data_IF_419640146097
#
_entry.id   IF_419640146097
#
_cell.length_a   1.000
_cell.length_b   1.000
_cell.length_c   1.000
_cell.angle_alpha   90.00
_cell.angle_beta   90.00
_cell.angle_gamma   90.00
#
_symmetry.space_group_name_H-M   'P 1'
#
loop_
_entity.id
_entity.type
_entity.pdbx_description
1 polymer ?
#
# COMPACT_ATOMS: atom_id res chain seq x y z
N UNK A 1 -2.34 -3.33 3.41
CA UNK A 1 -2.75 -1.87 2.58
C UNK A 1 -3.28 -2.20 1.57
N UNK A 2 -4.00 -1.16 0.71
CA UNK A 2 -4.83 -1.40 -0.30
C UNK A 2 -4.22 -0.32 -1.42
N UNK A 3 -3.66 -1.22 -2.78
CA UNK A 3 -3.48 -0.69 -3.78
C UNK A 3 -4.21 -0.17 -4.84
N UNK A 4 -4.78 0.97 -4.99
CA UNK A 4 -6.27 1.57 -5.43
C UNK A 4 -5.98 1.02 -7.34
N UNK A 5 -4.49 0.97 -7.96
CA UNK A 5 -4.73 1.00 -9.19
C UNK A 5 -4.81 -0.63 -9.72
N UNK A 6 -4.95 -1.61 -8.29
CA UNK A 6 -5.39 -2.88 -8.66
C UNK A 6 -6.80 -3.15 -8.27
N UNK A 7 -7.25 -2.72 -7.04
CA UNK A 7 -8.60 -2.97 -5.81
C UNK A 7 -9.80 -2.34 -6.89
N UNK A 8 -9.32 -0.70 -7.12
CA UNK A 8 -10.48 -0.59 -7.53
C UNK A 8 -11.17 -1.26 -9.12
N UNK A 9 -10.34 -1.55 -9.91
CA UNK A 9 -10.67 -2.90 -11.04
C UNK A 9 -11.95 -3.52 -10.60
N UNK A 10 -10.89 -4.64 -9.53
CA UNK A 10 -11.73 -5.71 -8.28
C UNK A 10 -13.12 -5.16 -7.85
N UNK A 11 -13.09 -4.04 -7.52
CA UNK A 11 -14.59 -3.54 -6.95
C UNK A 11 -15.42 -2.93 -7.72
N UNK A 12 -15.08 -2.92 -9.28
CA UNK A 12 -16.12 -3.08 -10.53
C UNK A 12 -16.62 -4.49 -10.46
N UNK A 13 -16.00 -5.43 -10.74
CA UNK A 13 -16.18 -6.81 -10.54
C UNK A 13 -16.79 -7.29 -9.51
N UNK A 14 -16.66 -7.04 -8.72
CA UNK A 14 -17.39 -7.43 -7.23
C UNK A 14 -18.83 -6.85 -7.37
N UNK A 15 -19.08 -6.20 -8.00
CA UNK A 15 -20.62 -5.83 -8.36
C UNK A 15 -21.13 -6.28 -9.22
N UNK A 16 -20.18 -6.28 -10.67
CA UNK A 16 -20.85 -6.99 -11.28
C UNK A 16 -21.24 -8.69 -10.97
N UNK A 17 -20.51 -9.38 -10.10
CA UNK A 17 -20.74 -10.78 -9.97
C UNK A 17 -21.44 -10.86 -8.72
N UNK A 18 -22.57 -9.56 -8.48
CA UNK A 18 -23.47 -9.44 -7.27
C UNK A 18 -22.89 -9.76 -6.17
N UNK A 19 -21.90 -9.82 -5.96
CA UNK A 19 -20.76 -10.25 -4.10
C UNK A 19 -21.86 -9.75 -3.30
N UNK A 20 -21.98 -9.63 -2.54
CA UNK A 20 -22.69 -9.26 -1.08
C UNK A 20 -21.61 -9.40 0.18
N UNK A 21 -21.77 -9.14 1.17
CA UNK A 21 -21.50 -9.34 3.06
C UNK A 21 -19.98 -7.95 3.24
N UNK A 22 -19.58 -8.47 3.90
CA UNK A 22 -18.14 -7.65 4.42
C UNK A 22 -17.09 -8.63 3.78
N UNK A 23 -16.23 -7.70 2.82
CA UNK A 23 -14.70 -7.88 2.81
C UNK A 23 -13.88 -7.00 3.25
N UNK A 24 -12.58 -7.86 3.54
CA UNK A 24 -10.93 -7.29 3.74
C UNK A 24 -10.62 -6.60 3.01
N UNK A 25 -10.60 -5.61 2.30
CA UNK A 25 -10.54 -4.70 1.06
C UNK A 25 -9.00 -4.34 0.83
N UNK A 26 -8.05 -5.20 0.80
CA UNK A 26 -6.85 -4.95 0.98
C UNK A 26 -5.92 -5.81 -0.01
N UNK A 27 -4.70 -5.40 -0.45
CA UNK A 27 -3.83 -6.66 -0.96
C UNK A 27 -3.26 -7.67 0.66
N UNK A 28 -2.95 -9.09 0.32
CA UNK A 28 -2.78 -9.95 0.85
C UNK A 28 -1.28 -9.69 1.77
N UNK A 29 -0.94 -10.27 3.22
CA UNK A 29 0.47 -10.02 3.72
C UNK A 29 0.17 -8.18 3.92
N UNK A 30 1.17 -8.11 4.84
CA UNK A 30 1.91 -6.51 5.28
C UNK A 30 3.24 -6.10 4.70
N UNK A 31 3.25 -4.89 4.91
CA UNK A 31 4.27 -4.22 4.71
C UNK A 31 4.58 -3.13 5.36
N UNK A 32 5.51 -2.71 5.77
CA UNK A 32 5.97 -1.46 6.73
C UNK A 32 6.21 -0.10 5.75
N UNK A 33 6.88 0.47 6.78
CA UNK A 33 6.70 2.57 6.52
C UNK A 33 8.06 1.87 5.80
N UNK A 34 9.23 1.53 6.76
CA UNK A 34 10.52 1.26 6.42
C UNK A 34 10.82 0.58 4.92
N UNK A 35 10.13 -0.41 4.50
CA UNK A 35 10.40 -1.37 3.46
C UNK A 35 9.59 -0.28 1.90
N UNK A 36 9.00 0.39 2.33
CA UNK A 36 7.79 1.54 1.47
C UNK A 36 8.96 2.09 1.14
N UNK A 37 9.89 2.85 2.15
CA UNK A 37 11.06 3.71 1.87
C UNK A 37 11.74 3.43 1.19
N UNK A 38 12.27 1.98 1.72
CA UNK A 38 13.70 1.31 0.60
C UNK A 38 13.03 1.31 -0.62
N UNK A 39 11.94 1.19 -1.47
CA UNK A 39 11.50 1.04 -2.37
C UNK A 39 11.30 2.31 -2.69
N UNK A 40 10.71 2.97 -2.03
CA UNK A 40 11.06 4.80 -2.78
C UNK A 40 12.51 4.73 -2.97
N UNK A 41 13.61 4.72 -1.78
CA UNK A 41 15.09 4.91 -2.43
C UNK A 41 14.95 4.39 -3.76
N UNK A 42 14.86 2.81 -4.31
CA UNK A 42 15.68 2.16 -5.32
C UNK A 42 14.95 2.20 -6.43
N UNK A 43 13.75 2.66 -5.95
CA UNK A 43 12.83 3.42 -7.63
C UNK A 43 12.65 4.71 -7.66
N UNK A 44 12.39 5.75 -6.95
CA UNK A 44 12.37 7.27 -7.32
C UNK A 44 13.57 7.89 -6.82
N UNK A 45 13.83 7.98 -5.72
CA UNK A 45 14.83 8.97 -5.35
C UNK A 45 15.89 8.11 -4.47
N UNK A 46 17.49 7.81 -5.28
CA UNK A 46 18.23 7.28 -4.39
C UNK A 46 18.72 8.08 -3.05
N UNK A 47 18.44 8.93 -3.71
CA UNK A 47 19.21 10.07 -2.19
C UNK A 47 18.35 9.95 -0.97
N UNK A 48 17.36 9.84 -1.48
CA UNK A 48 15.80 10.06 -0.16
C UNK A 48 16.73 9.62 1.18
N UNK A 49 16.04 10.09 2.43
CA UNK A 49 17.07 9.96 3.82
C UNK A 49 15.38 9.90 4.51
N UNK A 50 15.16 9.08 5.42
CA UNK A 50 14.45 9.57 6.35
C UNK A 50 15.20 8.98 8.38
N UNK A 51 14.64 9.23 9.20
CA UNK A 51 14.10 9.17 10.24
C UNK A 51 13.27 8.32 10.86
N UNK A 52 13.70 7.20 11.65
CA UNK A 52 12.37 6.79 12.37
C UNK A 52 11.96 7.70 13.81
N UNK A 53 10.58 7.16 14.08
CA UNK A 53 10.69 7.79 15.77
C UNK A 53 10.38 6.51 16.69
N UNK A 54 10.71 6.64 17.67
CA UNK A 54 9.96 5.62 18.61
C UNK A 54 8.73 5.95 19.11
N UNK A 55 7.68 5.01 19.40
CA UNK A 55 6.54 5.15 19.94
C UNK A 55 6.57 6.00 21.10
N UNK A 56 7.31 6.60 21.61
CA UNK A 56 6.98 7.51 22.89
C UNK A 56 6.85 8.85 22.14
N UNK A 57 7.75 9.06 20.88
CA UNK A 57 8.10 9.99 20.25
C UNK A 57 6.88 10.41 19.30
N UNK A 58 6.26 9.00 18.95
CA UNK A 58 5.20 9.41 18.07
C UNK A 58 3.89 9.83 18.70
N UNK A 59 3.52 9.29 19.55
CA UNK A 59 2.53 9.50 21.08
C UNK A 59 2.36 10.66 21.75
N UNK A 60 3.89 11.31 21.33
CA UNK A 60 4.05 13.54 21.58
C UNK A 60 3.10 14.25 20.72
N UNK A 61 3.34 13.79 19.36
CA UNK A 61 2.94 14.47 17.54
C UNK A 61 1.95 14.03 17.71
N UNK A 62 0.74 12.59 17.61
CA UNK A 62 -0.32 12.33 17.14
C UNK A 62 -1.13 12.97 18.56
N UNK A 63 -2.41 12.81 17.92
CA UNK A 63 -3.58 13.92 18.71
C UNK A 63 -4.03 12.33 19.16
N UNK A 64 -4.31 11.18 18.88
CA UNK A 64 -4.67 10.22 19.03
C UNK A 64 -3.96 8.45 18.40
N UNK A 65 -3.67 7.64 19.21
CA UNK A 65 -3.08 6.21 18.65
C UNK A 65 -3.65 6.08 17.41
N UNK A 66 -2.79 5.81 16.25
CA UNK A 66 -3.22 4.98 14.84
C UNK A 66 -3.67 3.41 15.26
N UNK A 67 -4.06 2.83 14.58
CA UNK A 67 -4.34 1.47 14.19
C UNK A 67 -3.31 0.77 13.65
N UNK A 68 -2.64 -0.24 13.67
CA UNK A 68 -1.49 -0.97 13.03
C UNK A 68 -1.93 -2.20 13.24
N UNK A 69 -2.86 -2.85 11.56
CA UNK A 69 -3.46 -3.67 11.75
C UNK A 69 -2.72 -4.75 10.34
N UNK A 70 -3.01 -5.96 10.29
CA UNK A 70 -2.80 -6.92 9.26
C UNK A 70 -4.73 -7.18 8.93
N UNK A 71 -4.90 -7.49 7.55
CA UNK A 71 -6.41 -7.78 7.43
C UNK A 71 -6.11 -9.14 6.44
N UNK A 72 -7.33 -10.01 6.91
CA UNK A 72 -7.41 -11.40 6.07
C UNK A 72 -7.93 -11.25 5.27
N UNK A 73 -7.17 -11.35 3.75
CA UNK A 73 -7.45 -11.13 2.39
C UNK A 73 -8.09 -12.38 1.96
N UNK A 74 -8.02 -13.68 2.62
CA UNK A 74 -8.13 -14.97 1.96
C UNK A 74 -9.18 -15.07 0.71
N UNK A 75 -10.55 -14.79 1.43
CA UNK A 75 -12.10 -14.30 1.01
C UNK A 75 -11.28 -13.83 -0.31
N UNK A 76 -10.74 -12.67 -0.58
CA UNK A 76 -10.97 -12.02 -1.79
C UNK A 76 -9.94 -12.51 -2.56
N UNK A 77 -9.03 -13.32 -2.21
CA UNK A 77 -8.07 -13.74 -2.82
C UNK A 77 -8.29 -14.85 -3.55
N UNK A 78 -9.06 -16.07 -3.03
CA UNK A 78 -10.10 -16.96 -3.37
C UNK A 78 -10.97 -16.89 -4.69
N UNK A 79 -11.82 -15.69 -4.86
CA UNK A 79 -12.24 -14.52 -5.52
C UNK A 79 -11.64 -14.18 -6.70
N UNK A 80 -10.23 -13.70 -6.45
CA UNK A 80 -9.35 -13.31 -7.01
C UNK A 80 -7.99 -13.41 -7.19
N UNK A 81 -8.49 -14.57 -7.43
CA UNK A 81 -6.84 -15.81 -7.53
C UNK A 81 -5.71 -14.73 -8.44
N UNK A 82 -5.70 -14.15 -9.23
CA UNK A 82 -5.01 -12.88 -9.84
C UNK A 82 -4.70 -11.81 -8.93
N UNK A 83 -5.15 -11.14 -7.86
CA UNK A 83 -4.61 -10.02 -6.82
C UNK A 83 -3.57 -10.63 -5.72
N UNK A 84 -2.45 -9.64 -6.40
CA UNK A 84 -1.17 -9.27 -5.92
C UNK A 84 -0.79 -9.31 -4.54
N UNK A 85 -0.02 -10.00 -3.84
CA UNK A 85 0.24 -9.82 -3.18
C UNK A 85 0.71 -8.03 -2.54
N UNK A 86 1.11 -7.72 -1.40
CA UNK A 86 1.14 -6.67 -1.46
C UNK A 86 2.30 -5.41 -2.13
N UNK A 87 3.74 -6.14 -2.16
CA UNK A 87 4.81 -5.99 -2.36
C UNK A 87 4.99 -5.91 -3.99
N UNK A 88 4.44 -6.85 -4.65
CA UNK A 88 4.44 -6.78 -5.69
C UNK A 88 3.33 -6.01 -6.53
N UNK A 89 2.28 -5.88 -5.84
CA UNK A 89 1.53 -5.12 -6.38
C UNK A 89 1.81 -3.52 -6.34
N UNK A 90 2.81 -2.96 -5.31
CA UNK A 90 3.32 -2.06 -4.95
C UNK A 90 4.61 -1.60 -6.20
N UNK A 91 4.88 -2.70 -6.41
CA UNK A 91 6.24 -2.53 -7.53
C UNK A 91 5.47 -2.48 -8.78
N UNK A 92 4.52 -3.47 -9.32
CA UNK A 92 3.68 -3.18 -10.58
C UNK A 92 2.85 -1.88 -10.55
N UNK A 93 2.15 -1.74 -9.67
CA UNK A 93 1.38 -0.36 -10.06
C UNK A 93 1.53 0.68 -9.42
N UNK A 94 2.86 0.93 -8.48
CA UNK A 94 3.36 2.38 -8.44
C UNK A 94 4.42 2.70 -8.48
N UNK A 95 5.71 1.78 -8.11
CA UNK A 95 7.04 2.57 -8.72
C UNK A 95 7.29 1.94 -9.92
N UNK A 96 7.31 0.92 -10.42
CA UNK A 96 7.93 0.43 -11.70
C UNK A 96 7.13 1.96 -13.04
N UNK A 97 5.83 1.77 -12.69
CA UNK A 97 5.60 3.17 -13.61
C UNK A 97 6.14 4.84 -13.64
N UNK A 98 6.49 5.00 -11.95
CA UNK A 98 6.90 6.24 -11.87
C UNK A 98 8.42 6.13 -11.50
N UNK A 99 9.10 5.37 -12.15
CA UNK A 99 10.60 5.31 -11.97
C UNK A 99 11.39 6.29 -12.62
N UNK A 100 10.28 6.47 -14.25
CA UNK A 100 11.61 7.89 -14.88
C UNK A 100 10.80 8.72 -14.78
N UNK A 101 9.64 9.17 -13.58
CA UNK A 101 9.15 10.43 -13.57
C UNK A 101 9.76 11.50 -12.62
N UNK A 102 10.26 12.21 -13.56
CA UNK A 102 11.47 13.24 -13.16
C UNK A 102 9.93 14.14 -12.10
N UNK A 103 9.90 13.95 -10.79
CA UNK A 103 9.52 14.72 -9.62
C UNK A 103 10.04 16.13 -9.66
N UNK A 104 10.50 17.00 -10.65
CA UNK A 104 10.61 18.33 -10.96
C UNK A 104 9.53 19.09 -9.86
N UNK A 105 9.01 18.46 -8.68
CA UNK A 105 8.21 19.41 -7.73
C UNK A 105 8.84 19.28 -6.33
N UNK A 106 10.03 20.58 -6.42
CA UNK A 106 10.48 21.04 -4.68
C UNK A 106 9.77 20.37 -3.98
N UNK A 107 9.78 19.81 -2.38
CA UNK A 107 8.73 19.84 -1.49
C UNK A 107 8.40 21.66 -1.23
N UNK A 108 7.62 21.90 -1.39
CA UNK A 108 7.60 23.30 -0.59
C UNK A 108 7.45 22.31 1.82
#
# INVERSE_FOLDING_TARGET
MSILDELLPISVETVKRNLHGIWNFTNPSVVSHNEILEMNKAYIDPDFKWINFTVEEQTKVIVAPRSNIEMDASNLKEEFPELLYIKESLIKYVFEPNKNTSFGGKAK
#
